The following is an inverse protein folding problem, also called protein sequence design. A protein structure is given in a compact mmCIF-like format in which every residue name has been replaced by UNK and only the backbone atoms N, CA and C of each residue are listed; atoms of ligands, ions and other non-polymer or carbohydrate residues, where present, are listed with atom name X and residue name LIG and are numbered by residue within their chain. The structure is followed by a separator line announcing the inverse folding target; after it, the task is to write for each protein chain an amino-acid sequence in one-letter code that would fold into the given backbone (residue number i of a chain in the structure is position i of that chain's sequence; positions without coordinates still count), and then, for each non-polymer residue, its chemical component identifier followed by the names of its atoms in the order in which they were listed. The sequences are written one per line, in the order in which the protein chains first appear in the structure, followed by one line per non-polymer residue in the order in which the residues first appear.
data_IF_222135643414
#
_entry.id   IF_222135643414
#
_cell.length_a   1.000
_cell.length_b   1.000
_cell.length_c   1.000
_cell.angle_alpha   90.00
_cell.angle_beta   90.00
_cell.angle_gamma   90.00
#
_symmetry.space_group_name_H-M   'P 1'
#
loop_
_entity.id
_entity.type
_entity.pdbx_description
1 polymer ?
#
# COMPACT_ATOMS: atom_id res chain seq x y z
N UNK A 1 33.85 -0.49 17.85
CA UNK A 1 33.55 -0.84 16.09
C UNK A 1 32.34 -1.23 16.99
N UNK A 2 31.32 -1.05 16.35
CA UNK A 2 29.68 -1.44 16.83
C UNK A 2 29.05 -2.63 16.00
N UNK A 3 29.03 -3.55 17.09
CA UNK A 3 28.54 -4.53 16.32
C UNK A 3 26.99 -5.07 15.99
N UNK A 4 26.87 -4.87 14.78
CA UNK A 4 25.56 -4.96 13.98
C UNK A 4 24.55 -6.22 14.43
N UNK A 5 23.50 -5.93 15.77
CA UNK A 5 23.19 -6.48 16.67
C UNK A 5 22.11 -7.38 15.08
N UNK A 6 22.49 -8.26 14.81
CA UNK A 6 21.20 -8.70 14.27
C UNK A 6 19.61 -8.49 14.59
N UNK A 7 18.83 -7.70 13.97
CA UNK A 7 17.41 -7.76 14.09
C UNK A 7 17.30 -9.20 14.38
N UNK A 8 16.55 -9.90 15.32
CA UNK A 8 15.93 -11.20 16.19
C UNK A 8 14.76 -11.35 14.31
N UNK A 9 15.05 -12.69 13.96
CA UNK A 9 14.49 -13.23 13.27
C UNK A 9 12.79 -12.85 13.44
N UNK A 10 11.78 -12.64 12.95
CA UNK A 10 10.58 -11.94 13.29
C UNK A 10 9.56 -13.18 13.67
N UNK A 11 8.83 -13.02 14.81
CA UNK A 11 8.47 -14.41 14.89
C UNK A 11 6.91 -14.79 14.27
N UNK A 12 6.70 -16.27 13.13
CA UNK A 12 5.77 -16.99 12.42
C UNK A 12 4.47 -16.50 12.55
N UNK A 13 3.44 -15.91 11.99
CA UNK A 13 2.49 -15.36 11.72
C UNK A 13 1.55 -16.52 12.96
N UNK A 14 0.53 -16.03 13.39
CA UNK A 14 -0.51 -16.66 13.85
C UNK A 14 -1.39 -17.45 12.83
N UNK A 15 -1.45 -18.98 12.70
CA UNK A 15 -1.75 -19.73 11.83
C UNK A 15 -3.58 -19.62 11.65
N UNK A 16 -4.02 -18.80 12.00
CA UNK A 16 -5.62 -18.10 11.65
C UNK A 16 -5.37 -17.08 10.75
N UNK A 17 -3.80 -16.16 10.58
CA UNK A 17 -3.94 -15.37 9.27
C UNK A 17 -3.77 -16.01 8.40
N UNK A 18 -4.71 -15.96 7.45
CA UNK A 18 -4.41 -16.20 6.58
C UNK A 18 -4.29 -15.13 5.21
N UNK A 19 -3.70 -15.61 3.90
CA UNK A 19 -2.90 -14.38 2.80
C UNK A 19 -4.64 -13.42 2.67
N UNK A 20 -5.65 -13.93 2.55
CA UNK A 20 -7.33 -12.95 2.15
C UNK A 20 -7.33 -12.55 3.59
N UNK A 21 -7.30 -12.93 4.69
CA UNK A 21 -7.59 -12.00 6.00
C UNK A 21 -6.50 -11.13 6.28
N UNK A 22 -5.35 -11.50 5.75
CA UNK A 22 -3.59 -10.72 5.83
C UNK A 22 -4.02 -9.55 5.17
N UNK A 23 -4.37 -9.33 3.77
CA UNK A 23 -4.77 -8.37 3.50
C UNK A 23 -5.72 -7.57 3.12
N UNK A 24 -7.05 -8.38 4.26
CA UNK A 24 -8.47 -8.06 4.53
C UNK A 24 -7.89 -6.71 5.90
N UNK A 25 -6.97 -6.99 6.62
CA UNK A 25 -6.54 -6.70 7.86
C UNK A 25 -5.28 -5.24 7.52
N UNK A 26 -4.78 -5.30 6.42
CA UNK A 26 -3.89 -3.92 5.85
C UNK A 26 -4.65 -3.22 5.51
N UNK A 27 -5.51 -3.37 4.65
CA UNK A 27 -6.79 -2.88 4.30
C UNK A 27 -7.44 -1.76 5.56
N UNK A 28 -7.53 -2.68 6.49
CA UNK A 28 -8.10 -2.04 7.79
C UNK A 28 -7.56 -1.44 8.66
N UNK A 29 -6.12 -1.19 8.36
CA UNK A 29 -4.96 0.11 8.80
C UNK A 29 -4.63 -0.59 10.03
N UNK A 30 -4.55 -2.24 10.61
CA UNK A 30 -4.54 -2.89 11.47
C UNK A 30 -3.41 -3.27 11.87
N UNK A 31 -2.23 -3.08 12.53
CA UNK A 31 -1.08 -3.52 13.13
C UNK A 31 -0.60 -5.15 13.15
N UNK A 32 -1.70 -5.33 12.69
CA UNK A 32 -1.95 -7.14 13.08
C UNK A 32 -1.77 -7.71 11.07
N UNK A 33 -2.45 -6.62 10.30
CA UNK A 33 -2.32 -6.57 9.02
C UNK A 33 -0.67 -6.12 9.05
N UNK A 34 -1.03 -5.31 9.32
CA UNK A 34 0.78 -5.33 8.68
C UNK A 34 1.95 -5.48 9.51
N UNK A 35 1.39 -6.32 10.20
CA UNK A 35 2.65 -7.38 10.70
C UNK A 35 2.84 -8.70 9.95
N UNK A 36 1.61 -9.02 9.32
CA UNK A 36 1.61 -10.08 8.92
C UNK A 36 2.16 -9.94 7.33
N UNK A 37 1.86 -8.60 6.70
CA UNK A 37 2.61 -8.55 5.65
C UNK A 37 4.16 -8.50 5.27
N UNK A 38 4.41 -8.07 6.44
CA UNK A 38 6.12 -7.72 6.78
C UNK A 38 6.40 -9.26 7.48
N UNK A 39 5.79 -10.26 7.74
CA UNK A 39 6.12 -11.67 8.21
C UNK A 39 6.02 -13.16 7.06
N UNK A 40 5.19 -12.57 5.61
CA UNK A 40 5.25 -13.55 5.17
C UNK A 40 5.85 -13.60 3.99
N UNK A 41 6.58 -12.00 3.79
CA UNK A 41 7.55 -11.70 2.42
C UNK A 41 8.50 -10.38 3.70
N UNK A 42 9.58 -11.34 2.66
CA UNK A 42 11.30 -10.58 3.06
C UNK A 42 10.67 -9.30 1.95
N UNK A 43 10.64 -8.34 2.22
CA UNK A 43 10.18 -7.30 1.04
C UNK A 43 11.70 -6.76 0.95
N UNK A 44 12.33 -6.39 -0.18
CA UNK A 44 13.54 -5.95 -0.80
C UNK A 44 13.29 -4.21 -0.29
N UNK A 45 14.43 -3.65 -0.29
CA UNK A 45 14.71 -2.06 0.16
C UNK A 45 13.78 -1.49 -1.39
N UNK A 46 13.69 -1.69 -2.25
CA UNK A 46 13.24 -1.31 -3.89
C UNK A 46 11.37 -1.60 -3.24
N UNK A 47 11.55 -2.90 -2.89
CA UNK A 47 9.59 -3.11 -2.97
C UNK A 47 9.50 -2.07 -1.91
N UNK A 48 9.71 -1.97 -0.60
CA UNK A 48 9.55 -0.99 0.98
C UNK A 48 9.27 0.49 -0.02
N UNK A 49 10.39 0.90 -0.36
CA UNK A 49 9.95 1.93 -1.44
C UNK A 49 8.82 2.14 -2.37
N UNK A 50 8.38 1.67 -2.87
CA UNK A 50 7.10 1.70 -3.56
C UNK A 50 5.94 1.72 -2.99
N UNK A 51 6.31 0.45 -2.03
CA UNK A 51 4.60 0.49 -1.13
C UNK A 51 4.59 1.86 -0.44
N UNK A 52 5.99 2.49 -0.01
CA UNK A 52 5.56 3.98 1.20
C UNK A 52 4.97 4.93 -0.05
N UNK A 53 5.83 4.44 -1.22
CA UNK A 53 5.31 5.88 -2.16
C UNK A 53 3.49 5.28 -2.50
N UNK A 54 3.41 3.82 -2.79
CA UNK A 54 1.58 4.25 -2.93
C UNK A 54 0.63 4.13 -1.58
N UNK A 55 1.65 4.62 -0.65
CA UNK A 55 0.78 4.64 0.49
C UNK A 55 0.42 6.21 0.69
N UNK A 56 1.72 6.69 0.49
CA UNK A 56 2.07 8.24 0.09
C UNK A 56 1.07 9.00 -0.73
N UNK A 57 0.84 8.08 -1.88
CA UNK A 57 -0.53 8.64 -3.28
C UNK A 57 -1.58 8.24 -3.14
N UNK A 58 -1.86 7.61 -1.85
CA UNK A 58 -3.28 7.30 -1.68
C UNK A 58 -3.83 5.71 -2.69
N UNK A 59 -2.88 5.14 -3.03
CA UNK A 59 -2.94 3.74 -3.60
C UNK A 59 -2.82 3.74 -5.25
N UNK A 60 -2.38 4.67 -5.03
CA UNK A 60 -2.50 5.28 -7.23
C UNK A 60 -1.02 6.06 -7.13
N UNK A 61 0.13 4.98 -8.42
CA UNK A 61 1.29 5.55 -8.66
C UNK A 61 1.15 5.09 -10.21
N UNK A 62 1.82 7.00 -10.34
CA UNK A 62 2.13 6.55 -12.10
C UNK A 62 3.75 6.22 -12.32
N UNK A 63 4.01 6.22 -13.77
CA UNK A 63 5.07 5.78 -14.17
C UNK A 63 6.15 6.33 -13.29
N UNK A 64 5.81 8.06 -13.65
CA UNK A 64 6.56 8.94 -12.74
C UNK A 64 6.96 8.49 -11.14
N UNK A 65 5.94 8.63 -10.75
CA UNK A 65 6.15 8.24 -8.87
C UNK A 65 6.28 6.78 -8.38
N UNK A 66 6.80 5.71 -9.53
CA UNK A 66 7.83 4.54 -9.18
C UNK A 66 8.89 4.64 -9.44
N UNK A 67 9.62 5.90 -10.41
CA UNK A 67 10.70 5.98 -10.76
C UNK A 67 11.21 7.02 -9.46
N UNK A 68 10.22 7.94 -9.53
CA UNK A 68 10.67 8.64 -8.11
C UNK A 68 11.34 7.69 -6.96
N UNK A 69 9.97 6.89 -6.90
CA UNK A 69 10.18 5.72 -5.43
C UNK A 69 11.67 4.98 -5.90
N UNK A 70 12.10 4.99 -6.83
CA UNK A 70 13.38 4.10 -7.12
C UNK A 70 14.46 4.55 -7.60
N UNK A 71 14.36 5.88 -7.24
CA UNK A 71 15.57 6.99 -7.68
C UNK A 71 15.84 6.83 -9.00
N UNK A 72 15.10 6.51 -9.77
CA UNK A 72 14.73 7.00 -11.27
C UNK A 72 15.88 5.54 -12.18
N UNK A 73 15.86 4.78 -11.56
CA UNK A 73 16.45 3.75 -12.32
C UNK A 73 15.00 2.80 -13.25
N UNK A 74 15.06 3.24 -14.38
CA UNK A 74 13.86 2.79 -15.32
C UNK A 74 13.73 1.29 -15.34
N UNK A 75 15.41 0.70 -15.22
CA UNK A 75 15.06 -1.26 -15.65
C UNK A 75 14.75 -1.64 -14.78
N UNK A 76 14.74 -0.78 -13.37
CA UNK A 76 14.39 -1.38 -11.95
C UNK A 76 12.32 -1.22 -11.79
N UNK A 77 11.89 -0.51 -12.16
CA UNK A 77 10.46 -0.63 -12.18
C UNK A 77 9.50 -1.36 -13.07
N UNK A 78 10.11 -1.93 -14.24
CA UNK A 78 9.24 -2.55 -14.43
C UNK A 78 9.07 -3.83 -14.21
N UNK A 79 10.72 -4.36 -13.23
CA UNK A 79 10.74 -5.59 -12.63
C UNK A 79 10.27 -5.84 -11.52
N UNK A 80 10.45 -4.51 -10.37
CA UNK A 80 10.08 -4.27 -9.00
C UNK A 80 8.30 -4.17 -9.42
N UNK A 81 7.59 -3.44 -9.81
CA UNK A 81 6.57 -3.66 -10.18
C UNK A 81 5.38 -4.74 -10.75
N UNK A 82 6.08 -5.20 -12.07
CA UNK A 82 5.96 -6.78 -12.26
C UNK A 82 5.91 -7.90 -11.04
N UNK A 83 6.81 -7.97 -10.76
CA UNK A 83 7.03 -8.95 -8.87
C UNK A 83 6.22 -8.00 -8.06
N UNK A 84 5.46 -6.67 -7.73
CA UNK A 84 4.23 -6.86 -7.14
C UNK A 84 2.58 -6.80 -7.70
N UNK A 85 2.83 -6.98 -8.50
CA UNK A 85 1.79 -7.28 -9.46
C UNK A 85 1.67 -8.66 -9.54
N UNK A 86 2.21 -9.35 -10.02
CA UNK A 86 2.34 -10.99 -9.70
C UNK A 86 1.56 -11.38 -8.22
N UNK A 87 2.37 -10.75 -7.59
CA UNK A 87 1.95 -11.02 -6.52
C UNK A 87 0.56 -10.36 -5.37
N UNK A 88 -0.66 -9.87 -6.71
CA UNK A 88 -1.62 -9.57 -6.41
C UNK A 88 -1.73 -8.42 -5.44
N UNK A 89 -0.59 -7.47 -5.57
CA UNK A 89 -0.37 -5.97 -4.75
C UNK A 89 -0.57 -4.73 -5.32
N UNK A 90 -0.39 -4.87 -6.96
CA UNK A 90 -0.80 -3.94 -7.63
C UNK A 90 -1.83 -4.44 -8.78
N UNK A 91 -2.14 -3.31 -9.61
CA UNK A 91 -3.04 -3.97 -10.86
C UNK A 91 -2.58 -2.82 -11.89
N UNK A 92 -1.59 -3.37 -12.69
CA UNK A 92 -1.72 -2.46 -14.09
C UNK A 92 -3.17 -1.74 -14.49
N UNK A 93 -3.29 -0.85 -14.83
CA UNK A 93 -4.26 -0.02 -15.48
C UNK A 93 -3.42 1.25 -16.73
N UNK A 94 -4.34 1.16 -17.34
CA UNK A 94 -4.54 2.09 -17.92
C UNK A 94 -5.27 3.72 -18.38
N UNK A 95 -4.01 4.59 -18.04
CA UNK A 95 -5.33 6.04 -18.28
C UNK A 95 -6.12 6.43 -19.30
N UNK A 96 -6.93 7.51 -18.64
CA UNK A 96 -7.57 8.06 -20.21
C UNK A 96 -6.56 8.83 -21.36
N UNK A 97 -5.57 8.75 -20.81
CA UNK A 97 -3.99 9.25 -21.58
C UNK A 97 -3.32 7.97 -22.48
N UNK A 98 -3.76 7.34 -22.20
CA UNK A 98 -3.03 6.02 -22.31
C UNK A 98 -1.69 5.84 -21.54
N UNK A 99 -1.48 6.32 -20.67
CA UNK A 99 -0.34 6.45 -19.31
C UNK A 99 -0.40 5.27 -18.54
N UNK A 100 0.55 4.33 -18.24
CA UNK A 100 0.14 3.41 -17.72
C UNK A 100 -0.27 4.03 -15.89
N UNK A 101 -0.99 3.48 -14.88
CA UNK A 101 -1.17 3.66 -14.05
C UNK A 101 -1.03 2.37 -13.36
N UNK A 102 -0.49 2.59 -12.14
CA UNK A 102 -0.47 1.30 -11.27
C UNK A 102 -1.75 1.49 -9.76
N UNK A 103 -2.37 0.35 -9.65
CA UNK A 103 -3.40 0.42 -8.66
C UNK A 103 -2.98 -0.11 -7.34
N UNK A 104 -3.09 0.57 -6.12
CA UNK A 104 -2.36 -0.24 -5.19
C UNK A 104 -3.82 -0.17 -3.96
N UNK A 105 -4.83 -1.47 -4.06
CA UNK A 105 -5.85 -1.31 -3.25
C UNK A 105 -5.56 -1.16 -1.76
N UNK A 106 -4.67 -1.86 -1.32
CA UNK A 106 -4.51 -1.72 0.19
C UNK A 106 -4.47 -0.74 0.95
N UNK A 107 -3.91 0.82 -0.03
CA UNK A 107 -3.55 1.72 0.23
C UNK A 107 -4.91 2.89 -0.21
N UNK A 108 -5.72 2.40 -0.80
CA UNK A 108 -6.83 3.19 -0.54
C UNK A 108 -7.70 3.91 0.39
N UNK A 109 -8.45 5.36 0.10
CA UNK A 109 -8.82 5.82 1.35
C UNK A 109 -9.91 4.99 1.75
N UNK A 110 -10.15 4.47 2.79
CA UNK A 110 -11.67 3.60 3.05
C UNK A 110 -12.55 4.77 2.84
N UNK A 111 -13.42 4.41 1.97
CA UNK A 111 -14.56 5.57 2.08
C UNK A 111 -15.33 5.00 2.99
N UNK A 112 -16.06 6.64 3.38
CA UNK A 112 -17.12 6.15 4.56
C UNK A 112 -18.41 7.23 3.77
N UNK A 113 -19.52 7.00 4.19
CA UNK A 113 -20.94 7.91 4.23
C UNK A 113 -20.75 8.93 5.18
N UNK A 114 -20.73 10.17 5.30
CA UNK A 114 -21.10 11.13 5.96
C UNK A 114 -22.71 10.87 6.69
N UNK A 115 -23.06 10.32 8.19
CA UNK A 115 -23.90 10.05 8.46
C UNK A 115 -25.12 10.89 8.71
N UNK A 116 -24.96 12.07 8.07
CA UNK A 116 -25.88 13.12 8.19
C UNK A 116 -26.60 13.36 6.55
N UNK A 117 -24.91 13.93 5.71
CA UNK A 117 -25.58 14.39 4.38
C UNK A 117 -25.26 13.12 3.28
N UNK A 118 -25.28 11.56 4.02
CA UNK A 118 -24.83 10.78 2.98
C UNK A 118 -23.69 11.24 1.86
N UNK A 119 -22.88 11.82 1.91
CA UNK A 119 -22.21 12.45 0.93
C UNK A 119 -20.43 11.57 1.39
N UNK A 120 -20.29 10.69 0.00
CA UNK A 120 -18.63 9.78 0.46
C UNK A 120 -17.94 11.17 0.48
N UNK A 121 -16.79 10.21 1.65
CA UNK A 121 -15.72 10.88 2.53
C UNK A 121 -14.71 10.22 2.18
N UNK A 122 -13.58 10.36 1.71
CA UNK A 122 -11.93 9.60 2.49
C UNK A 122 -12.35 9.40 4.18
N UNK A 123 -11.93 8.43 4.57
CA UNK A 123 -12.32 7.86 5.63
C UNK A 123 -11.19 8.45 6.40
N UNK A 124 -11.33 8.91 7.68
CA UNK A 124 -10.03 9.48 8.18
C UNK A 124 -9.96 11.15 7.92
N UNK A 125 -11.17 12.03 7.53
CA UNK A 125 -11.11 12.98 7.45
C UNK A 125 -12.12 13.33 8.85
N UNK A 126 -11.53 14.19 10.15
CA UNK A 126 -12.47 14.66 10.99
C UNK A 126 -13.19 15.52 11.29
N UNK A 127 -13.85 15.76 9.69
CA UNK A 127 -15.09 16.15 9.81
C UNK A 127 -15.52 16.68 8.22
N UNK A 128 -16.80 16.64 8.30
CA UNK A 128 -17.13 16.28 6.81
C UNK A 128 -17.40 17.75 6.11
N UNK A 129 -16.74 17.83 4.62
CA UNK A 129 -16.79 18.89 4.06
C UNK A 129 -17.90 19.28 3.28
N UNK A 130 -18.56 19.04 3.21
CA UNK A 130 -20.33 19.16 2.94
C UNK A 130 -20.70 20.04 4.08
N UNK A 131 -21.33 18.94 5.24
CA UNK A 131 -22.42 19.71 5.94
C UNK A 131 -21.12 20.10 7.12
N UNK A 132 -20.13 19.86 7.62
CA UNK A 132 -19.21 20.16 9.26
C UNK A 132 -19.95 19.43 9.83
N UNK A 133 -20.60 18.48 9.60
CA UNK A 133 -20.57 17.28 10.78
C UNK A 133 -19.59 16.34 11.16
N UNK A 134 -19.23 16.23 12.38
CA UNK A 134 -18.11 14.77 12.48
C UNK A 134 -17.52 13.56 11.83
#
# INVERSE_FOLDING_TARGET
MARALKKPAPEPPPSWLTWENGLKLVALGTKVGSAYYRHQRYWSEREERVLAAARAHHGWLTEAGLLEALEYRHQEVDRVTAGLCERGLCRRLVSRQGQPLYLFEAFLPAMRFCDYCDQERAGGVAACTCCGAP
#
